data_IF_587005103874
#
_entry.id   IF_587005103874
#
_cell.length_a   1.000
_cell.length_b   1.000
_cell.length_c   1.000
_cell.angle_alpha   90.00
_cell.angle_beta   90.00
_cell.angle_gamma   90.00
#
_symmetry.space_group_name_H-M   'P 1'
#
loop_
_entity.id
_entity.type
_entity.pdbx_description
1 polymer ?
#
# COMPACT_ATOMS: atom_id res chain seq x y z
N UNK A 1 11.13 -8.14 -10.12
CA UNK A 1 10.74 -6.97 -10.13
C UNK A 1 9.15 -7.17 -8.59
N UNK A 2 9.24 -6.34 -7.95
CA UNK A 2 8.40 -6.02 -6.72
C UNK A 2 7.15 -4.83 -7.01
N UNK A 3 5.92 -4.98 -7.37
CA UNK A 3 5.15 -4.07 -6.92
C UNK A 3 4.22 -4.26 -6.03
N UNK A 4 4.40 -2.95 -4.92
CA UNK A 4 4.05 -2.39 -4.00
C UNK A 4 2.56 -1.73 -3.86
N UNK A 5 1.53 -2.81 -3.83
CA UNK A 5 0.14 -1.43 -4.14
C UNK A 5 -0.10 -0.93 -2.47
N UNK A 6 -0.36 0.22 -2.09
CA UNK A 6 -0.85 0.66 -1.14
C UNK A 6 -1.94 1.67 -1.56
N UNK A 7 -2.71 1.93 -0.16
CA UNK A 7 -3.76 3.10 -0.06
C UNK A 7 -4.52 2.55 0.91
N UNK A 8 -5.90 3.32 0.96
CA UNK A 8 -6.69 2.67 1.52
C UNK A 8 -7.63 1.73 1.24
N UNK A 9 -8.88 1.39 2.48
CA UNK A 9 -9.28 0.32 1.82
C UNK A 9 -10.70 1.18 0.90
N UNK A 10 -11.21 0.10 -0.04
CA UNK A 10 -11.73 0.38 -1.17
C UNK A 10 -11.56 1.04 -1.86
N UNK A 11 -10.28 1.52 -2.34
CA UNK A 11 -9.66 2.07 -3.15
C UNK A 11 -9.06 1.20 -4.64
N UNK A 12 -9.66 0.20 -4.65
CA UNK A 12 -9.47 -1.10 -5.52
C UNK A 12 -8.01 -1.53 -5.53
N UNK A 13 -7.23 -1.87 -4.49
CA UNK A 13 -6.15 -2.34 -4.50
C UNK A 13 -6.11 -3.90 -4.96
N UNK A 14 -7.11 -5.00 -4.60
CA UNK A 14 -7.05 -5.84 -4.96
C UNK A 14 -7.47 -6.54 -5.77
N UNK A 15 -8.02 -5.69 -6.91
CA UNK A 15 -8.09 -5.93 -7.69
C UNK A 15 -7.17 -5.61 -8.69
N UNK A 16 -6.85 -4.73 -8.53
CA UNK A 16 -5.27 -4.15 -9.65
C UNK A 16 -4.39 -4.97 -8.95
N UNK A 17 -4.17 -5.73 -7.95
CA UNK A 17 -3.17 -6.94 -7.60
C UNK A 17 -3.65 -8.05 -8.20
N UNK A 18 -4.78 -8.53 -7.83
CA UNK A 18 -5.10 -9.65 -8.92
C UNK A 18 -4.90 -9.65 -10.37
N UNK A 19 -5.14 -8.79 -10.87
CA UNK A 19 -4.82 -8.57 -12.36
C UNK A 19 -3.48 -8.41 -12.77
N UNK A 20 -2.60 -7.65 -11.87
CA UNK A 20 -1.69 -7.87 -12.22
C UNK A 20 -0.40 -9.38 -11.70
N UNK A 21 -1.32 -9.96 -10.68
CA UNK A 21 -0.44 -11.39 -10.45
C UNK A 21 -0.51 -12.26 -11.55
N UNK A 22 -1.93 -12.35 -12.24
CA UNK A 22 -2.77 -13.17 -13.11
C UNK A 22 -1.68 -13.02 -14.62
N UNK A 23 -1.79 -11.42 -14.59
CA UNK A 23 -0.78 -10.89 -15.89
C UNK A 23 0.34 -11.78 -16.05
N UNK A 24 1.35 -11.21 -15.22
CA UNK A 24 2.69 -12.15 -14.83
C UNK A 24 2.97 -13.42 -14.43
N UNK A 25 1.96 -13.89 -13.74
CA UNK A 25 1.90 -15.05 -12.84
C UNK A 25 2.85 -14.54 -11.86
N UNK A 26 2.70 -13.67 -11.27
CA UNK A 26 3.16 -14.03 -9.56
C UNK A 26 2.94 -13.62 -8.40
N UNK A 27 2.68 -14.29 -7.61
CA UNK A 27 2.47 -14.49 -6.51
C UNK A 27 2.01 -12.79 -6.09
N UNK A 28 0.88 -13.02 -5.27
CA UNK A 28 0.48 -11.77 -4.55
C UNK A 28 0.70 -12.48 -2.63
N UNK A 29 1.71 -11.16 -2.25
CA UNK A 29 2.32 -11.61 -0.57
C UNK A 29 1.14 -10.17 -0.04
N UNK A 30 0.50 -10.90 0.77
CA UNK A 30 -0.48 -9.78 1.59
C UNK A 30 0.23 -9.91 3.08
N UNK A 31 0.29 -8.83 3.45
CA UNK A 31 0.40 -8.12 4.87
C UNK A 31 -0.47 -7.86 5.52
N UNK A 32 -0.85 -8.52 6.54
CA UNK A 32 -2.25 -8.05 7.46
C UNK A 32 -1.45 -7.64 8.71
N UNK A 33 -2.32 -6.84 9.51
CA UNK A 33 -2.04 -6.08 10.54
C UNK A 33 -2.53 -7.23 11.50
N UNK A 34 -1.99 -7.94 12.68
CA UNK A 34 -2.50 -8.32 14.00
C UNK A 34 -2.15 -8.24 15.21
N UNK A 35 -1.75 -6.57 15.85
CA UNK A 35 -1.07 -6.16 16.56
C UNK A 35 -1.85 -7.01 17.81
N UNK A 36 -0.90 -7.48 18.89
CA UNK A 36 -1.60 -8.22 19.61
C UNK A 36 -0.59 -7.38 21.31
N UNK A 37 0.46 -6.74 21.01
CA UNK A 37 1.29 -6.15 21.59
C UNK A 37 1.43 -5.06 21.68
N UNK A 38 2.81 -3.89 21.96
CA UNK A 38 3.15 -2.80 21.62
C UNK A 38 3.40 -2.39 19.98
N UNK A 39 2.30 -1.39 19.39
CA UNK A 39 2.09 -1.20 17.88
C UNK A 39 3.85 -0.89 17.61
N UNK A 40 4.59 -0.27 18.23
CA UNK A 40 5.88 0.20 17.35
C UNK A 40 6.68 -0.65 17.89
N UNK A 41 6.60 -1.79 18.52
CA UNK A 41 7.60 -3.07 18.66
C UNK A 41 7.10 -4.36 17.49
N UNK A 42 5.77 -4.05 17.83
CA UNK A 42 5.75 -5.31 16.34
C UNK A 42 5.52 -4.88 15.11
N UNK A 43 5.41 -3.08 14.56
CA UNK A 43 5.72 -3.13 13.02
C UNK A 43 6.90 -2.94 13.27
N UNK A 44 8.11 -2.54 13.96
CA UNK A 44 9.60 -2.34 14.10
C UNK A 44 10.40 -3.57 13.33
N UNK A 45 9.51 -4.86 14.15
CA UNK A 45 9.72 -6.51 14.13
C UNK A 45 9.30 -6.25 12.16
N UNK A 46 8.15 -6.34 11.98
CA UNK A 46 7.60 -6.84 10.67
C UNK A 46 8.45 -5.91 9.67
N UNK A 47 8.81 -4.89 9.60
CA UNK A 47 9.19 -4.06 8.82
C UNK A 47 10.73 -4.53 8.56
N UNK A 48 11.22 -4.90 9.66
CA UNK A 48 12.67 -5.77 9.40
C UNK A 48 13.03 -6.70 9.50
N UNK A 49 11.46 -8.10 9.52
CA UNK A 49 11.85 -9.07 8.93
C UNK A 49 11.62 -9.23 7.23
N UNK A 50 10.23 -7.83 6.94
CA UNK A 50 9.88 -8.06 5.31
C UNK A 50 11.46 -7.61 4.85
N UNK A 51 11.88 -6.54 5.33
CA UNK A 51 13.28 -5.99 4.21
C UNK A 51 14.21 -6.92 4.09
N UNK A 52 14.21 -7.93 5.57
CA UNK A 52 15.63 -8.80 5.24
C UNK A 52 15.17 -9.88 3.97
N UNK A 53 13.50 -10.62 3.97
CA UNK A 53 13.25 -11.33 3.34
C UNK A 53 13.38 -10.80 2.03
N UNK A 54 12.97 -10.07 1.69
CA UNK A 54 12.80 -8.83 0.70
C UNK A 54 14.17 -8.92 -0.23
N UNK A 55 15.21 -8.16 0.66
CA UNK A 55 16.42 -8.30 0.43
C UNK A 55 16.90 -9.30 -0.11
N UNK A 56 16.91 -10.48 0.37
CA UNK A 56 17.10 -11.79 0.35
C UNK A 56 17.09 -12.75 -1.00
N UNK A 57 15.72 -12.22 -1.13
CA UNK A 57 15.15 -13.11 -2.13
C UNK A 57 15.04 -12.62 -3.66
N UNK A 58 14.62 -11.26 -3.39
CA UNK A 58 14.25 -10.23 -4.57
C UNK A 58 13.17 -10.77 -5.77
N UNK A 59 12.28 -10.75 -5.19
CA UNK A 59 11.09 -11.52 -5.56
C UNK A 59 10.54 -10.83 -6.99
N UNK A 60 9.92 -11.51 -7.76
CA UNK A 60 8.80 -11.27 -8.89
C UNK A 60 7.11 -11.22 -7.84
N UNK A 61 6.86 -10.31 -7.53
CA UNK A 61 5.73 -10.45 -6.54
C UNK A 61 5.02 -8.83 -6.37
N UNK A 62 3.69 -9.07 -6.34
CA UNK A 62 2.94 -8.50 -6.24
C UNK A 62 2.88 -8.67 -4.24
N UNK A 63 2.96 -7.07 -3.84
CA UNK A 63 2.77 -6.92 -2.47
C UNK A 63 1.44 -6.19 -2.02
N UNK A 64 0.02 -6.76 -1.33
CA UNK A 64 -0.30 -6.10 -1.14
C UNK A 64 -0.78 -5.37 0.26
N UNK A 65 0.04 -4.06 0.31
CA UNK A 65 0.31 -3.44 1.25
C UNK A 65 2.01 -4.04 1.61
N UNK A 66 2.32 -3.13 2.20
CA UNK A 66 3.64 -3.16 3.16
C UNK A 66 3.49 -2.68 4.11
N UNK A 67 4.39 -2.59 5.21
CA UNK A 67 4.15 -1.71 6.50
C UNK A 67 3.75 -0.50 6.45
N UNK A 68 4.29 0.36 4.92
CA UNK A 68 4.09 1.31 5.03
C UNK A 68 2.27 2.09 5.44
N UNK A 69 1.44 0.89 5.41
CA UNK A 69 -0.23 1.37 5.48
C UNK A 69 -0.18 1.76 7.05
N UNK A 70 0.26 1.44 7.99
CA UNK A 70 0.43 1.56 9.49
C UNK A 70 0.69 3.22 9.14
N UNK A 71 1.85 3.54 8.43
CA UNK A 71 1.83 5.67 8.46
C UNK A 71 0.09 5.75 8.21
N UNK A 72 -0.37 5.26 7.25
CA UNK A 72 -1.93 6.42 7.31
C UNK A 72 -2.67 5.92 8.26
N UNK A 73 -2.81 4.38 9.18
CA UNK A 73 -3.91 3.67 9.75
C UNK A 73 -3.77 4.40 11.02
N UNK A 74 -2.15 4.29 11.49
CA UNK A 74 -2.09 4.33 13.40
C UNK A 74 -2.87 5.33 13.85
N UNK A 75 -2.40 6.89 13.38
CA UNK A 75 -3.21 8.15 13.27
C UNK A 75 -5.06 7.66 13.46
N UNK A 76 -6.06 7.57 12.48
CA UNK A 76 -6.83 6.78 12.80
C UNK A 76 -7.77 5.96 14.09
N UNK A 77 -6.86 5.03 14.20
CA UNK A 77 -6.94 3.99 15.38
C UNK A 77 -6.20 4.73 16.85
N UNK A 78 -5.87 6.02 16.80
CA UNK A 78 -5.50 6.26 18.44
C UNK A 78 -4.02 6.09 18.92
N UNK A 79 -3.34 5.33 17.72
CA UNK A 79 -1.44 4.44 17.82
C UNK A 79 -0.80 6.12 17.57
N UNK A 80 0.43 6.19 17.83
CA UNK A 80 1.32 6.53 17.64
C UNK A 80 1.98 6.51 16.49
N UNK A 81 2.31 7.03 15.36
CA UNK A 81 3.05 6.67 13.88
C UNK A 81 4.34 7.23 13.57
N UNK A 82 4.89 8.07 14.85
CA UNK A 82 6.10 9.68 14.67
C UNK A 82 7.12 8.60 14.79
N UNK A 83 7.51 7.29 14.60
CA UNK A 83 8.49 5.97 14.36
C UNK A 83 8.48 5.59 12.64
N UNK A 84 7.30 6.60 11.99
CA UNK A 84 7.41 5.48 10.75
C UNK A 84 7.94 6.02 9.50
N UNK A 85 8.75 7.48 9.36
CA UNK A 85 9.23 8.04 8.90
C UNK A 85 10.61 7.64 8.72
N UNK A 86 11.50 7.12 9.77
CA UNK A 86 12.67 6.13 10.00
C UNK A 86 12.46 4.56 9.13
N UNK A 87 11.48 4.38 9.53
CA UNK A 87 11.06 2.85 8.90
C UNK A 87 10.62 2.86 7.31
N UNK A 88 10.32 3.86 6.83
CA UNK A 88 9.65 3.88 5.51
C UNK A 88 10.89 4.35 4.70
N UNK A 89 11.78 5.32 5.35
CA UNK A 89 13.01 5.38 4.65
C UNK A 89 14.28 4.50 4.41
N UNK A 90 14.47 3.25 5.08
CA UNK A 90 14.88 2.24 5.05
C UNK A 90 14.72 1.30 4.36
N UNK A 91 13.57 1.19 3.46
CA UNK A 91 12.87 0.44 2.05
C UNK A 91 14.07 0.78 1.01
N UNK A 92 15.25 -0.09 1.04
CA UNK A 92 15.84 0.12 0.03
C UNK A 92 16.92 -1.10 -0.08
N UNK A 93 17.36 -1.27 -1.06
CA UNK A 93 18.40 -2.26 -1.71
C UNK A 93 17.23 -3.54 -1.87
N UNK A 94 16.06 -3.29 -2.98
CA UNK A 94 15.23 -4.11 -3.62
C UNK A 94 15.37 -3.41 -4.65
N UNK A 95 16.11 -4.72 -5.39
CA UNK A 95 16.07 -4.02 -7.36
C UNK A 95 14.74 -3.96 -8.22
N UNK A 96 14.30 -3.39 -8.99
CA UNK A 96 13.49 -3.27 -9.34
C UNK A 96 12.10 -2.76 -8.38
N UNK A 97 12.10 -2.64 -7.63
CA UNK A 97 10.86 -2.41 -6.56
C UNK A 97 10.28 -1.20 -7.27
N UNK A 98 8.83 -1.14 -6.94
CA UNK A 98 7.78 0.15 -8.00
C UNK A 98 6.23 0.26 -6.73
N UNK A 99 6.25 1.51 -6.64
CA UNK A 99 5.46 1.23 -5.81
C UNK A 99 4.05 1.72 -6.15
N UNK A 100 3.04 1.36 -6.31
CA UNK A 100 1.46 1.95 -6.92
C UNK A 100 0.98 2.57 -5.37
N UNK A 101 0.59 3.67 -5.57
CA UNK A 101 -0.41 4.45 -4.21
C UNK A 101 -1.80 4.72 -4.94
N UNK A 102 -2.91 4.15 -4.38
CA UNK A 102 -4.46 4.52 -4.90
C UNK A 102 -4.85 5.21 -3.81
N UNK A 103 -5.90 6.39 -4.18
CA UNK A 103 -6.82 7.30 -3.69
C UNK A 103 -7.95 7.05 -4.18
N UNK A 104 -8.83 7.73 -3.38
CA UNK A 104 -10.05 8.30 -3.90
C UNK A 104 -10.96 9.22 -2.84
N UNK A 105 -12.04 10.18 -3.76
CA UNK A 105 -12.37 11.17 -3.28
C UNK A 105 -13.20 10.92 -2.06
N UNK A 106 -13.52 11.41 -1.02
CA UNK A 106 -14.20 11.15 0.23
C UNK A 106 -15.43 10.64 0.11
N UNK A 107 -16.28 11.13 -1.09
CA UNK A 107 -17.68 11.09 -1.46
C UNK A 107 -17.79 9.97 -2.20
N UNK A 108 -16.25 9.43 -3.08
CA UNK A 108 -16.04 8.06 -3.70
C UNK A 108 -16.02 6.84 -2.86
N UNK A 109 -15.65 7.50 -1.46
CA UNK A 109 -15.40 5.89 -0.49
C UNK A 109 -16.44 5.94 -0.02
N UNK A 110 -17.29 6.89 0.62
CA UNK A 110 -18.65 6.97 1.42
C UNK A 110 -19.38 6.24 0.07
N UNK A 111 -19.34 6.09 -1.27
CA UNK A 111 -20.66 5.52 -1.89
C UNK A 111 -20.35 4.01 -2.33
N UNK A 112 -18.42 4.05 -2.21
CA UNK A 112 -18.08 2.42 -2.32
C UNK A 112 -18.43 1.44 -1.28
N UNK A 113 -18.44 2.21 0.10
CA UNK A 113 -18.57 1.40 1.30
C UNK A 113 -20.20 1.52 1.74
N UNK A 114 -20.91 2.17 0.97
CA UNK A 114 -22.66 1.76 0.90
C UNK A 114 -22.72 0.43 0.33
N UNK A 115 -22.10 0.29 -0.64
CA UNK A 115 -22.07 -0.83 -1.55
C UNK A 115 -21.86 -1.98 -1.27
N UNK A 116 -20.66 -1.82 -0.37
CA UNK A 116 -20.22 -3.07 0.22
C UNK A 116 -19.40 -2.40 1.26
N UNK A 117 -19.89 -2.69 2.73
CA UNK A 117 -18.72 -2.47 3.57
C UNK A 117 -17.76 -3.30 4.34
N UNK A 118 -16.77 -2.21 4.48
CA UNK A 118 -15.70 -2.96 5.02
C UNK A 118 -15.88 -3.55 6.55
N UNK A 119 -15.31 -5.12 6.63
CA UNK A 119 -15.32 -5.86 7.35
C UNK A 119 -14.26 -5.36 8.80
N UNK A 120 -13.36 -4.78 8.53
CA UNK A 120 -12.44 -4.31 9.45
C UNK A 120 -12.01 -2.92 10.02
N UNK A 121 -12.52 -2.21 9.44
CA UNK A 121 -12.13 -0.76 9.50
C UNK A 121 -13.99 0.07 9.07
N UNK A 122 -14.07 1.28 10.36
CA UNK A 122 -15.42 1.45 9.55
C UNK A 122 -14.99 2.83 8.64
N UNK A 123 -15.67 3.13 8.16
CA UNK A 123 -15.69 4.31 7.17
C UNK A 123 -15.18 5.67 7.91
N UNK A 124 -14.74 6.17 9.12
CA UNK A 124 -13.75 7.36 9.56
C UNK A 124 -12.78 6.87 9.11
N UNK A 125 -12.30 5.68 9.39
CA UNK A 125 -11.24 5.26 9.25
C UNK A 125 -10.32 4.98 8.22
N UNK A 126 -11.02 4.65 7.77
CA UNK A 126 -11.05 4.67 5.90
C UNK A 126 -10.71 6.02 5.33
N UNK A 127 -11.93 6.86 5.92
CA UNK A 127 -11.50 8.14 5.40
C UNK A 127 -10.43 8.81 5.68
N UNK A 128 -10.25 8.57 6.89
CA UNK A 128 -8.94 9.36 7.78
C UNK A 128 -7.57 9.00 7.14
N UNK A 129 -7.65 7.37 6.73
CA UNK A 129 -6.58 7.22 6.65
C UNK A 129 -6.08 7.09 5.25
N UNK A 130 -6.99 7.26 4.16
CA UNK A 130 -6.78 7.80 2.66
C UNK A 130 -6.46 9.34 2.59
N UNK A 131 -7.04 10.08 3.68
CA UNK A 131 -6.85 11.77 3.43
C UNK A 131 -5.20 11.62 4.04
N UNK A 132 -4.56 10.82 4.71
CA UNK A 132 -3.32 10.74 5.08
C UNK A 132 -2.37 10.26 3.59
N UNK A 133 -2.96 9.30 3.43
CA UNK A 133 -1.61 8.32 2.39
C UNK A 133 -1.01 9.14 1.22
N UNK A 134 -1.56 10.41 1.03
CA UNK A 134 -0.58 10.83 -0.29
C UNK A 134 0.88 11.48 0.42
N UNK A 135 0.63 11.88 2.27
CA UNK A 135 1.59 12.24 2.62
C UNK A 135 2.86 11.19 3.02
N UNK A 136 2.32 10.11 2.25
CA UNK A 136 3.60 8.90 2.39
C UNK A 136 4.68 9.08 1.25
N UNK A 137 4.26 9.61 0.41
CA UNK A 137 5.13 9.72 -0.86
C UNK A 137 6.05 10.41 -0.88
N UNK A 138 6.04 11.45 0.41
CA UNK A 138 7.06 12.33 0.57
C UNK A 138 8.12 11.74 1.30
N UNK A 139 7.77 10.68 2.16
CA UNK A 139 8.50 10.02 2.90
C UNK A 139 9.50 8.42 2.22
N UNK A 140 9.05 8.55 1.27
CA UNK A 140 9.92 7.29 0.29
C UNK A 140 11.57 7.45 -0.60
N UNK A 141 12.06 6.88 -0.08
CA UNK A 141 12.82 6.58 0.10
C UNK A 141 13.35 7.33 -1.85
N UNK A 142 14.46 7.90 -2.07
CA UNK A 142 14.77 8.67 -3.74
C UNK A 142 14.91 7.21 -4.40
N UNK A 143 15.31 5.80 -3.87
CA UNK A 143 15.29 4.73 -4.74
C UNK A 143 14.03 4.23 -5.05
N UNK A 144 13.33 4.48 -4.48
CA UNK A 144 11.80 3.53 -4.79
C UNK A 144 11.14 4.22 -5.98
N UNK A 145 11.07 4.49 -6.44
CA UNK A 145 10.07 4.67 -7.82
C UNK A 145 8.44 4.43 -7.23
N UNK A 146 7.57 6.04 -7.70
CA UNK A 146 6.26 5.72 -7.39
C UNK A 146 4.84 6.02 -8.10
N UNK A 147 3.99 5.87 -8.25
CA UNK A 147 3.26 6.47 -8.93
C UNK A 147 1.77 6.57 -8.18
N UNK A 148 1.11 7.54 -7.94
CA UNK A 148 0.19 8.15 -7.25
C UNK A 148 -1.22 8.14 -8.76
N UNK A 149 -2.53 7.06 -8.50
CA UNK A 149 -3.55 7.40 -9.14
C UNK A 149 -4.61 7.45 -8.28
N UNK A 150 -5.58 8.36 -8.25
CA UNK A 150 -7.00 9.20 -7.88
C UNK A 150 -8.23 8.03 -8.45
N UNK A 151 -8.39 7.25 -8.26
CA UNK A 151 -9.15 5.64 -8.93
C UNK A 151 -10.88 6.23 -8.52
N UNK A 152 -11.46 7.70 -8.01
CA UNK A 152 -12.55 8.52 -8.36
C UNK A 152 -13.28 8.29 -9.48
N UNK A 153 -12.57 8.38 -10.72
CA UNK A 153 -13.44 8.35 -12.17
C UNK A 153 -12.15 8.01 -13.15
N UNK A 154 -11.48 6.85 -12.34
CA UNK A 154 -10.55 6.37 -13.25
C UNK A 154 -11.41 5.02 -13.13
N UNK A 155 -11.70 4.08 -14.19
CA UNK A 155 -12.24 2.57 -13.88
C UNK A 155 -10.80 1.68 -13.82
N UNK A 156 -11.38 0.44 -14.07
CA UNK A 156 -10.22 -0.34 -13.34
C UNK A 156 -9.12 -0.96 -14.80
N UNK A 157 -9.62 -0.84 -15.94
CA UNK A 157 -8.68 -1.27 -17.16
C UNK A 157 -8.14 0.48 -17.25
N UNK A 158 -8.69 1.40 -16.94
CA UNK A 158 -7.71 2.85 -17.27
C UNK A 158 -6.63 2.88 -16.21
N UNK A 159 -6.66 2.25 -14.70
CA UNK A 159 -5.82 1.73 -14.05
C UNK A 159 -4.70 1.28 -13.95
N UNK A 160 -5.26 -0.01 -14.71
CA UNK A 160 -4.94 -0.89 -14.74
C UNK A 160 -3.06 -0.67 -15.87
N UNK A 161 -4.12 -0.02 -17.35
CA UNK A 161 -3.05 0.46 -18.16
C UNK A 161 -1.77 1.88 -17.89
N UNK A 162 -2.39 2.58 -16.72
CA UNK A 162 -1.31 3.17 -16.26
C UNK A 162 -0.62 2.30 -15.50
N UNK A 163 -0.46 1.81 -14.90
CA UNK A 163 0.40 0.68 -14.24
C UNK A 163 1.71 -0.36 -14.52
N UNK A 164 0.49 -0.62 -15.84
CA UNK A 164 1.26 -1.57 -16.70
C UNK A 164 2.39 -0.18 -17.45
N UNK A 165 2.16 0.79 -17.79
CA UNK A 165 2.90 1.69 -18.37
C UNK A 165 4.28 2.38 -17.32
N UNK A 166 3.84 1.81 -15.92
CA UNK A 166 5.00 2.64 -15.32
C UNK A 166 5.68 1.18 -15.01
N UNK A 167 5.45 0.22 -14.90
CA UNK A 167 5.95 -1.09 -14.63
C UNK A 167 6.91 -1.54 -15.48
N UNK A 168 6.64 -1.35 -17.25
CA UNK A 168 6.86 -1.68 -18.43
C UNK A 168 7.67 -0.29 -19.26
N UNK A 169 8.19 0.68 -18.19
CA UNK A 169 8.72 1.57 -19.23
C UNK A 169 10.40 1.64 -18.70
N UNK A 170 10.78 0.55 -19.01
CA UNK A 170 12.65 0.72 -18.26
C UNK A 170 13.13 -0.04 -19.40
#
# INVERSE_FOLDING_TARGET
MLVIIEGADLVGKSTLGERLAARYRWPIIKIRWALRGDPEIETRAMATTTLAILRATQPNAVLDRAYFSWWAYAPALGYDASYMPELIGQFTGIEGARLILLTATEDELRRRYQREPDHYFSLEVILAANARFPSLLALLPPSLPHLHIDTTHTDAEAVYAQVEAFIGGT
#
